data_IF_024431469776
#
_entry.id   IF_024431469776
#
_cell.length_a   1.000
_cell.length_b   1.000
_cell.length_c   1.000
_cell.angle_alpha   90.00
_cell.angle_beta   90.00
_cell.angle_gamma   90.00
#
_symmetry.space_group_name_H-M   'P 1'
#
loop_
_entity.id
_entity.type
_entity.pdbx_description
1 polymer ?
#
# COMPACT_ATOMS: atom_id res chain seq x y z
N UNK A 1 8.76 -10.92 -10.98
CA UNK A 1 7.64 -10.77 -11.33
C UNK A 1 6.68 -11.19 -10.65
N UNK A 2 6.56 -12.47 -10.23
CA UNK A 2 6.20 -12.77 -9.57
C UNK A 2 6.07 -12.96 -7.74
N UNK A 3 7.49 -12.90 -7.55
CA UNK A 3 7.52 -11.82 -6.02
C UNK A 3 6.92 -10.60 -5.41
N UNK A 4 6.69 -9.83 -7.40
CA UNK A 4 6.44 -8.72 -7.06
C UNK A 4 4.97 -8.38 -6.60
N UNK A 5 3.86 -9.13 -7.05
CA UNK A 5 2.48 -9.24 -6.76
C UNK A 5 2.32 -9.32 -5.10
N UNK A 6 2.73 -9.36 -4.35
CA UNK A 6 2.49 -9.32 -2.87
C UNK A 6 2.74 -7.82 -2.56
N UNK A 7 3.56 -6.82 -3.35
CA UNK A 7 3.55 -5.55 -2.94
C UNK A 7 2.25 -5.18 -3.07
N UNK A 8 1.70 -4.74 -4.17
CA UNK A 8 0.44 -4.07 -4.79
C UNK A 8 -0.86 -4.59 -4.00
N UNK A 9 -0.76 -5.84 -3.22
CA UNK A 9 -1.64 -6.64 -2.63
C UNK A 9 -1.78 -6.26 -1.33
N UNK A 10 -0.44 -5.96 -1.04
CA UNK A 10 -0.24 -5.44 0.83
C UNK A 10 -0.41 -4.25 1.21
N UNK A 11 -0.08 -3.26 -0.05
CA UNK A 11 -0.78 -1.92 0.24
C UNK A 11 -2.70 -2.08 0.42
N UNK A 12 -3.00 -2.79 -0.78
CA UNK A 12 -4.66 -2.89 -0.75
C UNK A 12 -5.02 -3.49 1.03
N UNK A 13 -4.41 -4.22 1.38
CA UNK A 13 -4.91 -5.27 2.39
C UNK A 13 -4.71 -4.27 3.45
N UNK A 14 -3.76 -3.33 3.65
CA UNK A 14 -3.33 -2.43 4.34
C UNK A 14 -4.72 -1.19 4.48
N UNK A 15 -4.91 -0.99 3.04
CA UNK A 15 -5.61 0.25 2.86
C UNK A 15 -6.98 -0.07 3.03
N UNK A 16 -7.45 -1.43 2.61
CA UNK A 16 -8.90 -1.77 3.49
C UNK A 16 -8.94 -2.46 5.06
N UNK A 17 -7.87 -2.51 6.14
CA UNK A 17 -7.81 -3.04 7.29
C UNK A 17 -8.06 -1.39 7.88
N UNK A 18 -7.12 -0.29 7.47
CA UNK A 18 -7.42 1.26 8.02
C UNK A 18 -8.61 1.84 7.23
N UNK A 19 -9.19 1.25 6.46
CA UNK A 19 -10.74 2.30 6.13
C UNK A 19 -11.64 1.47 7.03
N UNK A 20 -11.96 0.18 7.36
CA UNK A 20 -12.44 -0.69 8.09
C UNK A 20 -12.35 -0.16 9.40
N UNK A 21 -10.98 0.28 10.04
CA UNK A 21 -10.56 0.54 11.07
C UNK A 21 -11.31 1.77 11.33
N UNK A 22 -11.60 3.00 10.86
CA UNK A 22 -11.02 4.24 10.55
C UNK A 22 -13.21 4.39 10.84
N UNK A 23 -13.44 3.90 9.24
CA UNK A 23 -15.06 4.06 8.98
C UNK A 23 -15.85 3.53 10.09
N UNK A 24 -15.66 2.40 10.55
CA UNK A 24 -16.44 1.41 11.63
C UNK A 24 -15.55 1.17 12.72
N UNK A 25 -15.60 2.46 13.38
CA UNK A 25 -14.71 2.46 14.63
C UNK A 25 -15.26 2.08 15.52
N UNK A 26 -16.89 1.86 15.88
CA UNK A 26 -17.63 1.78 16.82
C UNK A 26 -17.85 0.00 16.51
N UNK A 27 -17.35 -0.97 15.59
CA UNK A 27 -16.90 -2.39 15.52
C UNK A 27 -15.91 -2.68 16.05
N UNK A 28 -15.88 -3.54 17.01
CA UNK A 28 -15.02 -3.86 18.19
C UNK A 28 -13.46 -4.61 17.13
N UNK A 29 -14.53 -5.78 16.12
CA UNK A 29 -14.08 -6.64 15.41
C UNK A 29 -12.49 -6.13 14.62
N UNK A 30 -13.21 -5.17 13.98
CA UNK A 30 -12.08 -4.31 13.03
C UNK A 30 -10.41 -4.06 14.15
N UNK A 31 -10.86 -4.06 15.31
CA UNK A 31 -9.35 -3.21 15.92
C UNK A 31 -8.90 -4.64 16.64
N UNK A 32 -9.50 -6.05 16.61
CA UNK A 32 -8.72 -7.21 16.98
C UNK A 32 -7.43 -7.21 16.16
N UNK A 33 -6.68 -8.33 16.46
CA UNK A 33 -5.50 -8.66 15.97
C UNK A 33 -5.74 -9.48 14.97
N UNK A 34 -7.26 -10.16 15.10
CA UNK A 34 -7.67 -11.79 14.17
C UNK A 34 -8.27 -10.74 12.84
N UNK A 35 -8.87 -9.56 12.93
CA UNK A 35 -8.84 -8.96 12.43
C UNK A 35 -7.17 -9.08 10.80
N UNK A 36 -6.28 -8.71 11.56
CA UNK A 36 -4.99 -7.85 11.08
C UNK A 36 -4.87 -9.30 10.43
N UNK A 37 -4.72 -10.66 11.10
CA UNK A 37 -4.00 -12.04 10.55
C UNK A 37 -5.28 -12.06 9.71
N UNK A 38 -6.15 -11.97 9.42
CA UNK A 38 -7.04 -12.04 8.26
C UNK A 38 -6.95 -11.13 7.20
N UNK A 39 -6.88 -10.32 7.50
CA UNK A 39 -6.39 -9.74 5.97
C UNK A 39 -4.54 -9.99 5.66
N UNK A 40 -3.40 -10.13 6.11
CA UNK A 40 -2.30 -10.98 6.09
C UNK A 40 -2.80 -11.88 5.27
N UNK A 41 -3.25 -13.27 5.66
CA UNK A 41 -3.83 -13.95 5.46
C UNK A 41 -4.50 -14.32 3.84
N UNK A 42 -5.72 -13.18 3.83
CA UNK A 42 -6.36 -12.64 2.57
C UNK A 42 -5.36 -12.55 1.64
N UNK A 43 -4.60 -11.79 1.80
CA UNK A 43 -3.54 -10.80 0.95
C UNK A 43 -2.60 -11.88 0.07
N UNK A 44 -2.29 -13.13 0.83
CA UNK A 44 -1.54 -14.36 0.44
C UNK A 44 -1.91 -15.34 -0.17
N UNK A 45 -3.36 -15.29 0.19
CA UNK A 45 -3.89 -16.25 -0.90
C UNK A 45 -4.46 -15.34 -2.16
N UNK A 46 -4.84 -14.47 -1.86
CA UNK A 46 -4.86 -13.32 -3.19
C UNK A 46 -4.28 -13.21 -4.23
N UNK A 47 -2.83 -13.07 -3.73
CA UNK A 47 -1.69 -13.39 -4.06
C UNK A 47 -1.32 -14.46 -5.12
N UNK A 48 -1.33 -14.99 -4.48
CA UNK A 48 -1.18 -16.90 -5.17
C UNK A 48 -2.09 -16.95 -6.44
N UNK A 49 -3.30 -16.90 -5.81
CA UNK A 49 -4.22 -17.07 -6.74
C UNK A 49 -3.77 -16.10 -8.18
N UNK A 50 -3.91 -14.85 -8.06
CA UNK A 50 -3.45 -14.15 -8.84
C UNK A 50 -1.90 -14.26 -9.96
N UNK A 51 -1.25 -15.02 -9.23
CA UNK A 51 0.01 -15.65 -10.14
C UNK A 51 0.10 -16.90 -10.81
N UNK A 52 -1.37 -17.39 -10.64
CA UNK A 52 -1.72 -18.77 -11.71
C UNK A 52 -1.49 -18.73 -12.92
N UNK A 53 -2.08 -17.21 -13.80
CA UNK A 53 -2.49 -17.54 -14.68
C UNK A 53 -0.69 -17.09 -15.92
N UNK A 54 0.35 -16.29 -14.63
CA UNK A 54 1.41 -16.36 -15.07
C UNK A 54 2.73 -17.59 -14.55
N UNK A 55 2.06 -18.51 -13.75
CA UNK A 55 3.10 -19.74 -13.91
C UNK A 55 2.44 -20.42 -14.72
N UNK A 56 1.08 -20.38 -15.17
CA UNK A 56 0.63 -21.36 -16.63
C UNK A 56 1.82 -20.78 -18.06
N UNK A 57 1.55 -19.55 -17.86
CA UNK A 57 2.55 -18.72 -19.20
C UNK A 57 3.51 -19.13 -19.23
N UNK A 58 4.33 -19.82 -18.13
CA UNK A 58 5.93 -19.92 -18.39
C UNK A 58 5.81 -21.25 -18.82
N UNK A 59 4.95 -21.75 -18.23
CA UNK A 59 5.45 -23.77 -18.84
C UNK A 59 4.69 -24.07 -20.20
N UNK A 60 3.25 -23.34 -20.54
CA UNK A 60 2.71 -23.74 -21.41
C UNK A 60 2.52 -22.96 -22.88
N UNK A 61 2.99 -21.76 -23.07
CA UNK A 61 3.00 -20.68 -23.83
C UNK A 61 3.93 -20.79 -25.04
N UNK A 62 4.01 -20.56 -26.59
CA UNK A 62 5.05 -20.75 -26.92
C UNK A 62 4.93 -19.21 -27.88
N UNK A 63 4.26 -18.36 -27.51
CA UNK A 63 4.31 -16.98 -27.83
C UNK A 63 4.57 -16.17 -27.38
N UNK A 64 5.25 -14.76 -27.86
CA UNK A 64 4.80 -13.26 -26.99
C UNK A 64 3.48 -12.70 -26.92
N UNK A 65 2.16 -13.10 -26.35
CA UNK A 65 0.92 -12.78 -26.28
C UNK A 65 0.83 -11.71 -25.39
N UNK A 66 0.48 -10.91 -25.77
CA UNK A 66 -0.30 -9.36 -25.40
C UNK A 66 -1.18 -9.62 -24.36
N UNK A 67 -2.04 -10.38 -24.32
CA UNK A 67 -2.71 -11.07 -23.18
C UNK A 67 -2.03 -10.97 -21.57
N UNK A 68 -1.42 -11.95 -21.81
CA UNK A 68 -1.04 -11.80 -19.99
C UNK A 68 -0.26 -10.59 -19.61
N UNK A 69 0.43 -9.82 -20.71
CA UNK A 69 1.12 -8.42 -20.11
C UNK A 69 0.15 -7.35 -19.73
N UNK A 70 -1.27 -7.74 -20.36
CA UNK A 70 -2.36 -7.16 -20.01
C UNK A 70 -3.28 -7.22 -18.72
N UNK A 71 -3.06 -8.50 -18.75
CA UNK A 71 -3.94 -9.30 -17.24
C UNK A 71 -2.78 -8.73 -16.04
N UNK A 72 -1.25 -8.77 -16.12
CA UNK A 72 -0.27 -7.95 -14.83
C UNK A 72 -0.30 -6.35 -14.71
N UNK A 73 -0.53 -5.78 -15.60
CA UNK A 73 -0.95 -4.51 -15.61
C UNK A 73 -2.15 -4.10 -14.68
N UNK A 74 -3.30 -5.01 -14.59
CA UNK A 74 -5.13 -4.48 -14.77
C UNK A 74 -4.82 -5.19 -13.22
N UNK A 75 -4.28 -6.36 -13.16
CA UNK A 75 -4.15 -6.70 -11.26
C UNK A 75 -3.14 -6.51 -10.96
N UNK A 76 -2.15 -5.74 -11.14
CA UNK A 76 -1.03 -5.71 -10.23
C UNK A 76 -1.12 -4.01 -10.20
N UNK A 77 -1.40 -3.15 -11.31
CA UNK A 77 -1.56 -2.03 -10.77
C UNK A 77 -3.03 -1.34 -11.05
N UNK A 78 -3.44 -1.42 -11.85
CA UNK A 78 -5.00 -0.66 -12.15
C UNK A 78 -5.80 -1.27 -11.07
N UNK A 79 -6.39 -2.37 -10.64
CA UNK A 79 -7.28 -2.79 -9.42
C UNK A 79 -6.93 -2.36 -8.13
N UNK A 80 -5.46 -2.87 -7.86
CA UNK A 80 -4.55 -1.84 -6.62
C UNK A 80 -5.17 -0.61 -6.33
N UNK A 81 -4.96 0.07 -7.49
CA UNK A 81 -5.51 1.74 -7.25
C UNK A 81 -6.54 2.40 -7.33
N UNK A 82 -7.40 1.60 -7.95
CA UNK A 82 -8.94 1.79 -7.53
C UNK A 82 -8.85 1.28 -6.43
N UNK A 83 -8.81 -0.14 -5.61
CA UNK A 83 -9.26 -0.09 -4.39
C UNK A 83 -8.65 0.99 -2.87
N UNK A 84 -7.61 1.45 -3.46
CA UNK A 84 -6.44 1.83 -2.65
C UNK A 84 -7.25 3.75 -2.99
N UNK A 85 -8.12 4.43 -4.06
CA UNK A 85 -8.34 5.25 -4.00
C UNK A 85 -9.75 5.32 -3.67
N UNK A 86 -10.80 4.75 -3.88
CA UNK A 86 -11.84 4.29 -3.02
C UNK A 86 -11.77 4.73 -1.72
N UNK A 87 -11.07 3.60 -0.62
CA UNK A 87 -10.83 3.46 0.33
C UNK A 87 -10.33 4.94 0.89
N UNK A 88 -9.98 5.48 0.22
CA UNK A 88 -8.85 6.79 0.64
C UNK A 88 -9.84 7.69 0.90
N UNK A 89 -10.68 7.83 -0.48
CA UNK A 89 -11.95 8.36 -0.61
C UNK A 89 -12.92 8.77 0.49
N UNK A 90 -13.27 7.30 0.85
CA UNK A 90 -13.78 7.05 2.46
C UNK A 90 -13.43 7.35 3.35
N UNK A 91 -12.52 7.13 3.78
CA UNK A 91 -11.27 7.58 5.02
C UNK A 91 -11.72 9.09 5.15
N UNK A 92 -11.30 9.83 3.61
CA UNK A 92 -11.49 10.93 3.64
C UNK A 92 -12.79 11.81 3.99
N UNK A 93 -13.87 11.38 3.16
CA UNK A 93 -15.51 11.91 3.45
C UNK A 93 -15.68 11.33 5.39
N UNK A 94 -14.93 10.34 5.40
CA UNK A 94 -15.59 10.25 7.26
C UNK A 94 -14.82 11.09 7.92
N UNK A 95 -13.31 11.35 7.78
CA UNK A 95 -12.78 12.36 9.03
C UNK A 95 -13.39 13.78 8.86
N UNK A 96 -13.82 14.39 7.16
CA UNK A 96 -14.69 15.46 7.05
C UNK A 96 -15.95 15.45 7.67
N UNK A 97 -16.31 14.98 7.53
CA UNK A 97 -18.00 14.42 8.17
C UNK A 97 -18.01 14.15 9.93
N UNK A 98 -16.72 13.77 10.55
CA UNK A 98 -16.36 13.70 12.00
C UNK A 98 -16.08 15.05 12.20
N UNK A 99 -14.92 15.98 11.46
CA UNK A 99 -14.35 17.29 12.10
C UNK A 99 -15.94 18.56 12.16
N UNK A 100 -16.61 18.21 10.71
CA UNK A 100 -17.84 19.62 10.63
C UNK A 100 -18.76 19.14 12.08
N UNK A 101 -18.72 17.95 12.62
CA UNK A 101 -19.77 17.88 13.36
C UNK A 101 -19.59 18.43 14.82
N UNK A 102 -18.12 19.15 15.41
CA UNK A 102 -17.57 19.28 16.53
C UNK A 102 -17.37 20.82 17.02
N UNK A 103 -18.26 21.66 16.02
CA UNK A 103 -18.28 22.80 16.63
C UNK A 103 -20.02 23.41 16.75
N UNK A 104 -19.99 23.75 17.96
CA UNK A 104 -19.54 23.86 19.31
C UNK A 104 -20.50 23.54 20.17
N UNK A 105 -19.83 22.14 20.85
CA UNK A 105 -20.71 22.14 22.35
C UNK A 105 -18.98 21.91 23.37
N UNK A 106 -19.30 23.12 23.95
CA UNK A 106 -18.14 22.93 25.00
C UNK A 106 -18.20 22.09 26.33
N UNK A 107 -17.49 20.98 25.93
CA UNK A 107 -17.13 20.03 27.16
C UNK A 107 -16.19 19.53 27.36
N UNK A 108 -15.75 18.57 28.27
CA UNK A 108 -14.34 17.99 28.63
C UNK A 108 -13.85 17.07 27.75
N UNK A 109 -14.64 16.47 27.39
CA UNK A 109 -14.90 14.57 26.15
C UNK A 109 -14.37 15.26 24.93
N UNK A 110 -14.96 16.83 24.43
CA UNK A 110 -14.24 16.89 23.31
C UNK A 110 -12.67 17.00 23.26
N UNK A 111 -11.83 17.13 24.13
CA UNK A 111 -10.54 17.12 23.79
C UNK A 111 -9.70 16.08 23.13
N UNK A 112 -10.47 15.06 23.55
CA UNK A 112 -9.99 13.08 22.87
C UNK A 112 -10.12 13.10 21.55
N UNK A 113 -11.52 13.36 20.89
CA UNK A 113 -12.17 13.39 20.04
C UNK A 113 -11.22 14.34 18.59
N UNK A 114 -11.44 16.04 19.12
CA UNK A 114 -10.46 16.95 18.46
C UNK A 114 -8.88 16.34 18.03
N UNK A 115 -8.28 15.45 19.10
CA UNK A 115 -6.80 15.23 18.71
C UNK A 115 -6.69 14.29 17.93
N UNK A 116 -8.06 12.68 18.10
CA UNK A 116 -7.77 12.00 16.99
C UNK A 116 -8.49 12.66 15.96
N UNK A 117 -8.59 13.23 15.64
CA UNK A 117 -9.14 13.98 14.04
C UNK A 117 -7.65 14.34 13.37
N UNK A 118 -7.31 15.11 14.00
CA UNK A 118 -5.65 15.48 13.52
C UNK A 118 -4.74 14.38 12.99
N UNK A 119 -4.31 13.72 14.15
CA UNK A 119 -3.98 12.58 13.77
C UNK A 119 -4.20 11.41 12.51
N UNK A 120 -5.75 11.46 12.34
CA UNK A 120 -6.13 10.55 11.23
C UNK A 120 -6.08 11.64 9.67
N UNK A 121 -6.19 13.05 10.08
CA UNK A 121 -5.64 13.78 8.68
C UNK A 121 -4.12 13.79 7.85
N UNK A 122 -3.38 13.49 9.37
CA UNK A 122 -2.18 13.89 9.01
C UNK A 122 -1.71 12.19 8.66
N UNK A 123 -2.02 11.05 8.57
CA UNK A 123 -2.32 9.40 8.36
C UNK A 123 -2.49 9.71 7.42
N UNK A 124 -3.85 9.93 6.39
CA UNK A 124 -4.71 10.16 5.21
C UNK A 124 -3.46 11.01 4.44
N UNK A 125 -2.87 12.00 4.98
CA UNK A 125 -1.88 12.67 3.65
C UNK A 125 -0.73 12.03 3.47
N UNK A 126 -0.19 10.69 4.69
CA UNK A 126 0.60 10.10 4.56
C UNK A 126 0.36 9.16 3.77
N UNK A 127 -0.60 8.64 3.22
CA UNK A 127 -1.37 7.24 2.96
C UNK A 127 -1.40 8.03 1.42
N UNK A 128 -1.95 9.12 0.94
CA UNK A 128 -2.12 9.25 -0.13
C UNK A 128 -0.37 9.48 -0.82
N UNK A 129 0.75 9.93 -0.23
CA UNK A 129 2.21 10.56 -0.84
C UNK A 129 2.79 8.59 -0.66
N UNK A 130 2.33 7.71 0.04
CA UNK A 130 2.72 6.46 0.26
C UNK A 130 2.35 5.73 -1.37
N UNK A 131 1.44 6.04 -1.76
CA UNK A 131 0.23 5.57 -3.11
C UNK A 131 0.73 6.55 -4.21
N UNK A 132 0.98 7.97 -4.12
CA UNK A 132 1.58 8.43 -5.36
C UNK A 132 2.86 7.61 -5.38
N UNK A 133 3.97 7.66 -4.57
CA UNK A 133 5.43 6.62 -5.24
C UNK A 133 4.89 5.44 -5.25
N UNK A 134 3.78 4.74 -5.15
CA UNK A 134 3.73 3.28 -5.62
C UNK A 134 3.16 2.96 -6.64
N UNK A 135 2.57 4.28 -7.39
CA UNK A 135 1.94 4.36 -8.64
C UNK A 135 2.90 5.20 -9.39
N UNK A 136 3.97 5.73 -9.20
CA UNK A 136 5.39 6.50 -9.88
C UNK A 136 6.00 5.56 -10.02
N UNK A 137 6.60 4.68 -8.99
CA UNK A 137 7.50 3.83 -9.17
C UNK A 137 7.16 2.15 -9.89
N UNK A 138 6.14 2.12 -9.74
CA UNK A 138 5.23 0.74 -10.17
C UNK A 138 4.73 1.00 -11.91
N UNK A 139 4.61 2.01 -12.06
CA UNK A 139 3.88 2.43 -13.40
C UNK A 139 4.80 1.50 -14.75
N UNK A 140 6.02 2.20 -14.47
CA UNK A 140 6.91 2.17 -15.65
C UNK A 140 6.90 0.48 -16.00
N UNK A 141 7.34 -0.35 -14.72
CA UNK A 141 7.60 -1.59 -14.60
C UNK A 141 6.58 -2.41 -15.48
N UNK A 142 5.36 -2.19 -15.38
CA UNK A 142 4.29 -2.96 -15.70
C UNK A 142 3.97 -2.10 -17.56
N UNK A 143 4.04 -1.33 -17.37
CA UNK A 143 3.68 -0.41 -19.04
C UNK A 143 4.73 -0.74 -20.40
N UNK A 144 5.67 -1.10 -19.61
CA UNK A 144 6.85 -0.99 -20.77
C UNK A 144 6.84 -2.60 -21.25
N UNK A 145 6.52 -3.69 -20.68
CA UNK A 145 6.46 -5.13 -21.60
C UNK A 145 5.29 -5.20 -22.74
N UNK A 146 4.09 -3.61 -22.32
CA UNK A 146 3.39 -3.89 -23.49
C UNK A 146 3.66 -2.69 -24.20
N UNK A 147 4.48 -1.80 -24.50
CA UNK A 147 5.12 -0.44 -25.18
C UNK A 147 5.92 -1.47 -25.87
N UNK A 148 6.96 -2.50 -25.09
CA UNK A 148 7.62 -3.44 -26.10
C UNK A 148 7.42 -4.67 -26.77
N UNK A 149 6.05 -5.13 -26.97
CA UNK A 149 5.00 -5.62 -27.92
C UNK A 149 4.82 -4.89 -29.26
N UNK A 150 4.83 -3.59 -29.23
CA UNK A 150 4.48 -2.77 -30.70
C UNK A 150 5.76 -2.26 -31.06
N UNK A 151 6.35 -2.05 -30.12
CA UNK A 151 7.70 -1.07 -30.19
C UNK A 151 8.69 -1.30 -29.86
N UNK A 152 10.09 -1.85 -30.27
CA UNK A 152 11.21 -2.44 -29.81
C UNK A 152 12.03 -1.30 -28.92
N UNK A 153 11.97 -2.04 -27.53
CA UNK A 153 12.50 -1.14 -26.48
C UNK A 153 13.64 -1.74 -25.86
N UNK A 154 14.91 -0.71 -25.97
CA UNK A 154 15.94 -1.34 -25.14
C UNK A 154 16.09 -1.89 -23.79
N UNK A 155 17.06 -2.71 -23.21
CA UNK A 155 16.92 -3.26 -21.96
C UNK A 155 17.71 -2.43 -21.39
N UNK A 156 18.17 -1.33 -21.27
CA UNK A 156 18.49 0.04 -20.56
C UNK A 156 17.29 0.32 -19.90
N UNK A 157 16.44 0.36 -20.76
CA UNK A 157 15.21 1.23 -20.22
C UNK A 157 14.11 0.01 -18.93
N UNK A 158 14.25 -1.11 -19.36
CA UNK A 158 13.90 -2.06 -18.37
C UNK A 158 14.73 -1.91 -17.12
N UNK A 159 15.94 -2.03 -17.14
CA UNK A 159 16.93 -2.12 -16.01
C UNK A 159 16.49 -0.45 -15.41
N UNK A 160 16.40 0.45 -15.63
CA UNK A 160 16.44 1.74 -15.44
C UNK A 160 15.04 1.60 -14.48
N UNK A 161 13.93 0.99 -15.30
CA UNK A 161 12.64 0.84 -14.96
C UNK A 161 12.59 -0.13 -13.94
N UNK A 162 12.95 -0.63 -13.37
CA UNK A 162 13.47 -2.09 -12.11
C UNK A 162 14.08 -1.49 -10.88
N UNK A 163 15.43 -0.63 -11.09
CA UNK A 163 16.44 0.40 -10.11
C UNK A 163 14.81 0.88 -9.68
N UNK A 164 13.94 1.99 -10.66
CA UNK A 164 12.86 2.62 -10.28
C UNK A 164 12.81 2.21 -9.13
N UNK A 165 11.45 0.99 -10.05
CA UNK A 165 10.94 0.17 -8.76
C UNK A 165 11.50 0.16 -7.21
N UNK A 166 12.01 -0.49 -7.28
CA UNK A 166 13.22 -1.00 -6.19
C UNK A 166 13.41 0.31 -5.11
N UNK A 167 13.83 1.51 -5.83
CA UNK A 167 14.12 2.50 -5.09
C UNK A 167 12.61 3.49 -4.64
N UNK A 168 11.55 3.18 -5.52
CA UNK A 168 10.41 3.86 -4.62
C UNK A 168 9.67 2.42 -3.52
N UNK A 169 10.05 1.60 -3.88
CA UNK A 169 9.92 0.48 -2.44
C UNK A 169 10.76 0.95 -1.10
N UNK A 170 12.04 0.91 -1.14
CA UNK A 170 12.78 1.76 -0.14
C UNK A 170 12.42 2.52 0.35
N UNK A 171 12.20 3.91 -0.53
CA UNK A 171 11.12 5.16 0.04
C UNK A 171 9.82 4.95 0.77
N UNK A 172 9.22 3.81 0.27
CA UNK A 172 7.79 3.31 1.02
C UNK A 172 8.31 2.76 2.40
N UNK A 173 9.33 1.89 2.22
CA UNK A 173 10.17 1.32 3.80
C UNK A 173 10.71 2.16 4.63
N UNK A 174 11.59 3.36 4.04
CA UNK A 174 12.20 4.53 5.14
C UNK A 174 10.98 5.20 5.42
N UNK A 175 10.10 5.99 4.60
CA UNK A 175 8.86 6.83 5.05
C UNK A 175 7.89 5.87 6.41
N UNK A 176 8.09 4.46 5.92
CA UNK A 176 7.03 3.73 6.80
C UNK A 176 7.85 4.15 8.62
N UNK A 177 9.20 3.83 8.49
CA UNK A 177 10.28 3.80 9.38
C UNK A 177 10.43 5.34 10.05
N UNK A 178 9.85 6.48 9.17
CA UNK A 178 10.37 7.63 9.50
C UNK A 178 8.96 8.28 10.55
N UNK A 179 7.87 7.16 9.72
CA UNK A 179 6.31 8.00 10.70
C UNK A 179 6.06 7.16 11.81
N UNK A 180 6.71 6.02 12.21
CA UNK A 180 6.44 5.06 13.15
C UNK A 180 7.23 5.49 14.51
N UNK A 181 7.13 6.40 15.08
CA UNK A 181 7.32 7.38 16.40
C UNK A 181 7.67 5.97 17.37
N UNK A 182 6.75 4.70 17.90
CA UNK A 182 7.49 3.62 18.35
C UNK A 182 8.35 3.01 17.57
N UNK A 183 7.91 2.71 16.45
CA UNK A 183 9.61 2.16 16.11
C UNK A 183 10.58 2.40 15.88
N UNK A 184 10.82 3.44 15.56
CA UNK A 184 11.83 4.62 15.67
C UNK A 184 12.58 4.76 17.44
N UNK A 185 11.76 5.22 18.20
CA UNK A 185 11.79 4.18 19.61
C UNK A 185 13.08 2.85 20.35
N UNK A 186 12.22 2.61 19.76
CA UNK A 186 12.58 0.96 19.67
C UNK A 186 13.99 0.57 19.03
N UNK A 187 14.35 1.14 17.29
CA UNK A 187 15.56 1.18 17.11
C UNK A 187 16.33 1.75 17.47
N UNK A 188 16.29 3.04 18.34
CA UNK A 188 17.10 3.77 19.20
C UNK A 188 17.34 3.38 20.38
N UNK A 189 17.09 2.55 21.10
CA UNK A 189 17.35 1.86 22.83
C UNK A 189 18.10 0.69 21.92
N UNK A 190 17.63 0.01 20.56
CA UNK A 190 18.86 -0.93 20.25
C UNK A 190 20.00 -0.99 19.87
N UNK A 191 20.12 0.70 18.88
CA UNK A 191 21.18 1.19 18.43
C UNK A 191 22.26 1.86 19.62
N UNK A 192 21.69 2.31 20.96
CA UNK A 192 22.12 2.90 22.06
C UNK A 192 22.65 1.60 22.59
N UNK A 193 22.49 0.52 22.92
CA UNK A 193 22.85 -0.81 23.67
C UNK A 193 23.43 -1.49 23.44
N UNK A 194 23.65 -1.40 21.69
CA UNK A 194 24.87 -1.80 21.16
C UNK A 194 25.92 -1.13 21.01
N UNK A 195 25.54 0.10 21.05
CA UNK A 195 26.75 1.20 21.10
C UNK A 195 27.46 1.33 22.22
N UNK A 196 26.83 1.03 23.40
CA UNK A 196 27.05 0.53 24.94
C UNK A 196 27.61 -0.46 25.53
N UNK A 197 27.97 -1.57 24.35
CA UNK A 197 28.52 -2.61 24.60
C UNK A 197 29.47 -3.31 23.74
N UNK A 198 30.00 -1.67 22.95
CA UNK A 198 31.36 -1.56 22.18
C UNK A 198 32.15 -0.93 22.91
#
# INVERSE_FOLDING_TARGET
MIFTIQVPCSFVAVSIHRCCSIVYYTKSFFKTKQWIILCIGSQWLLGFILSIPDFIRIHMSNGDALWPKVYVLVNMMIIPSIIYFVTNILIYYHVRSSSRRIQPQTNIHNIQQIKISHRDIYLLRHMILMFCIFVAGWAPIYILPIINHFTYINLLAYGISTIWCELALLINILDLFLYNHKLRKYLKSICLECFTKL
#
